data_IF_397710071354
#
_entry.id   IF_397710071354
#
_cell.length_a   1.000
_cell.length_b   1.000
_cell.length_c   1.000
_cell.angle_alpha   90.00
_cell.angle_beta   90.00
_cell.angle_gamma   90.00
#
_symmetry.space_group_name_H-M   'P 1'
#
loop_
_entity.id
_entity.type
_entity.pdbx_description
1 polymer ?
#
# COMPACT_ATOMS: atom_id res chain seq x y z
N UNK A 1 72.76 16.65 -34.85
CA UNK A 1 72.28 17.99 -34.75
C UNK A 1 71.54 18.50 -34.45
N UNK A 2 71.96 19.15 -33.66
CA UNK A 2 71.16 20.44 -32.84
C UNK A 2 69.81 20.30 -32.01
N UNK A 3 69.48 20.94 -30.77
CA UNK A 3 69.57 21.49 -29.73
C UNK A 3 68.60 21.60 -28.88
N UNK A 4 69.29 21.89 -27.61
CA UNK A 4 68.44 21.81 -26.26
C UNK A 4 67.10 23.28 -26.29
N UNK A 5 66.24 22.66 -25.23
CA UNK A 5 65.81 24.20 -24.42
C UNK A 5 64.21 23.44 -24.29
N UNK A 6 63.56 23.38 -22.51
CA UNK A 6 63.99 23.93 -21.41
C UNK A 6 63.25 23.51 -20.57
N UNK A 7 63.63 24.02 -19.18
CA UNK A 7 63.15 23.71 -17.50
C UNK A 7 61.45 24.56 -17.46
N UNK A 8 60.89 24.28 -16.74
CA UNK A 8 60.40 24.80 -16.15
C UNK A 8 59.58 24.57 -14.63
N UNK A 9 60.10 23.94 -13.89
CA UNK A 9 58.84 23.32 -12.48
C UNK A 9 58.65 24.60 -11.49
N UNK A 10 57.26 24.49 -11.49
CA UNK A 10 56.56 25.68 -10.32
C UNK A 10 55.72 24.83 -9.50
N UNK A 11 56.57 25.15 -8.33
CA UNK A 11 56.09 24.85 -6.88
C UNK A 11 54.84 25.60 -6.43
N UNK A 12 53.58 24.79 -6.26
CA UNK A 12 52.47 25.36 -5.45
C UNK A 12 52.45 25.14 -4.26
N UNK A 13 52.59 26.42 -3.56
CA UNK A 13 52.63 27.16 -2.09
C UNK A 13 51.47 26.99 -1.49
N UNK A 14 51.28 26.27 -0.12
CA UNK A 14 50.35 26.58 0.19
C UNK A 14 50.34 27.78 1.46
N UNK A 15 49.33 28.20 1.84
CA UNK A 15 49.25 29.31 2.46
C UNK A 15 47.72 28.99 3.20
N UNK A 16 47.50 29.33 4.83
CA UNK A 16 46.61 28.72 5.38
C UNK A 16 45.82 30.06 6.18
N UNK A 17 44.60 30.75 6.23
CA UNK A 17 44.07 32.03 6.74
C UNK A 17 42.53 31.16 7.91
N UNK A 18 43.01 31.25 8.99
CA UNK A 18 41.86 31.04 9.86
C UNK A 18 41.30 32.38 10.28
N UNK A 19 39.82 32.03 10.85
CA UNK A 19 38.90 33.04 12.08
C UNK A 19 37.92 34.36 11.25
N UNK A 20 37.26 33.69 11.21
CA UNK A 20 35.87 34.90 11.95
C UNK A 20 34.58 34.14 12.21
N UNK A 21 34.06 34.18 13.83
CA UNK A 21 32.94 33.68 14.10
C UNK A 21 32.15 34.75 14.21
N UNK A 22 31.14 35.08 13.52
CA UNK A 22 30.06 36.14 14.26
C UNK A 22 28.94 35.56 14.61
N UNK A 23 28.50 36.06 15.83
CA UNK A 23 27.64 35.64 16.19
C UNK A 23 26.54 36.93 16.39
N UNK A 24 25.39 36.76 15.53
CA UNK A 24 24.24 37.22 15.29
C UNK A 24 23.05 36.76 16.05
N UNK A 25 23.12 37.65 17.30
CA UNK A 25 21.60 37.36 18.91
C UNK A 25 20.66 38.22 18.03
N UNK A 26 19.42 37.36 17.52
CA UNK A 26 18.30 37.41 16.98
C UNK A 26 17.25 37.22 18.70
N UNK A 27 16.94 38.64 18.93
CA UNK A 27 15.26 39.14 20.03
C UNK A 27 14.55 38.42 19.32
N UNK A 28 13.66 37.80 19.90
CA UNK A 28 12.25 37.73 19.23
C UNK A 28 11.54 38.89 20.20
N UNK A 29 10.11 39.60 20.07
CA UNK A 29 9.01 40.12 20.56
C UNK A 29 8.49 39.38 21.14
N UNK A 30 8.01 39.39 21.94
CA UNK A 30 6.66 38.57 22.29
C UNK A 30 5.28 39.17 22.32
N UNK A 31 4.76 38.04 21.23
CA UNK A 31 3.23 38.81 21.08
C UNK A 31 2.11 38.19 21.19
N UNK A 32 1.18 38.42 22.53
CA UNK A 32 0.51 37.41 22.94
C UNK A 32 -0.80 37.54 22.07
N UNK A 33 -1.40 36.74 20.77
CA UNK A 33 -2.45 36.38 20.05
C UNK A 33 -3.43 35.60 21.18
N UNK A 34 -4.39 36.37 21.43
CA UNK A 34 -5.38 35.93 21.84
C UNK A 34 -6.34 35.54 20.87
N UNK A 35 -6.63 34.18 20.71
CA UNK A 35 -7.44 33.49 20.19
C UNK A 35 -8.99 33.23 20.86
N UNK A 36 -9.87 34.66 20.49
CA UNK A 36 -11.21 33.95 20.26
C UNK A 36 -11.75 33.12 20.08
N UNK A 37 -12.02 32.25 20.51
CA UNK A 37 -13.32 31.00 20.25
C UNK A 37 -14.52 32.12 19.98
N UNK A 38 -15.46 31.64 18.74
CA UNK A 38 -16.66 32.16 18.40
C UNK A 38 -17.83 30.67 18.57
N UNK A 39 -18.44 30.94 19.55
CA UNK A 39 -19.59 30.67 20.14
C UNK A 39 -20.21 29.31 18.99
N UNK A 40 -20.47 27.75 19.61
CA UNK A 40 -21.66 26.68 19.41
C UNK A 40 -22.60 27.45 17.94
N UNK A 41 -22.58 27.42 17.41
CA UNK A 41 -23.83 26.99 16.29
C UNK A 41 -24.58 25.35 16.31
N UNK A 42 -25.66 24.80 16.89
CA UNK A 42 -26.27 23.68 16.78
C UNK A 42 -26.72 23.52 15.07
N UNK A 43 -26.63 22.64 14.43
CA UNK A 43 -27.20 22.47 13.38
C UNK A 43 -27.94 21.38 13.13
N UNK A 44 -29.29 20.88 13.21
CA UNK A 44 -30.21 19.40 13.50
C UNK A 44 -29.71 18.64 11.92
N UNK A 45 -29.22 17.67 12.35
CA UNK A 45 -29.13 16.28 11.23
C UNK A 45 -30.37 16.00 11.08
N UNK A 46 -31.24 16.49 10.15
CA UNK A 46 -32.06 15.80 9.26
C UNK A 46 -31.70 14.53 8.43
N UNK A 47 -32.12 13.32 9.25
CA UNK A 47 -32.33 12.03 8.46
C UNK A 47 -33.19 11.91 7.12
N UNK A 48 -32.68 11.64 5.97
CA UNK A 48 -33.02 10.90 4.92
C UNK A 48 -33.15 9.29 4.70
N UNK A 49 -33.97 8.85 4.52
CA UNK A 49 -34.23 7.15 4.81
C UNK A 49 -34.08 6.95 3.01
N UNK A 50 -33.33 6.02 2.82
CA UNK A 50 -33.18 5.41 1.85
C UNK A 50 -33.83 4.22 1.64
N UNK A 51 -34.47 3.98 0.45
CA UNK A 51 -35.60 3.57 -0.05
C UNK A 51 -35.27 2.24 -0.81
N UNK A 52 -35.03 1.46 -0.53
CA UNK A 52 -34.27 0.11 -1.26
C UNK A 52 -35.29 -0.19 -2.12
N UNK A 53 -35.14 -0.22 -3.90
CA UNK A 53 -36.04 -0.71 -4.50
C UNK A 53 -35.68 -1.78 -5.46
N UNK A 54 -35.66 -3.08 -5.14
CA UNK A 54 -35.67 -4.39 -5.53
C UNK A 54 -36.42 -4.62 -7.15
N UNK A 55 -35.03 -4.86 -8.05
CA UNK A 55 -35.61 -5.56 -8.79
C UNK A 55 -35.17 -7.12 -9.12
N UNK A 56 -36.44 -8.00 -9.06
CA UNK A 56 -36.66 -8.77 -9.35
C UNK A 56 -37.35 -9.62 -10.15
N UNK A 57 -36.93 -10.26 -11.03
CA UNK A 57 -37.36 -10.84 -12.00
C UNK A 57 -38.23 -11.73 -12.27
N UNK A 58 -39.89 -11.54 -12.86
CA UNK A 58 -40.58 -12.36 -12.59
C UNK A 58 -40.61 -13.11 -14.29
N UNK A 59 -40.48 -15.11 -14.33
CA UNK A 59 -41.08 -15.33 -15.34
C UNK A 59 -42.74 -15.45 -15.56
N UNK A 60 -42.81 -14.84 -16.83
CA UNK A 60 -44.78 -15.09 -16.90
C UNK A 60 -45.07 -16.78 -17.79
N UNK A 61 -45.76 -17.65 -17.12
CA UNK A 61 -46.11 -18.79 -17.93
C UNK A 61 -47.34 -18.17 -17.33
N UNK A 62 -48.67 -18.76 -19.15
CA UNK A 62 -49.96 -18.19 -18.94
C UNK A 62 -50.71 -19.34 -18.11
N UNK A 63 -51.99 -18.49 -17.83
CA UNK A 63 -53.00 -19.20 -16.75
C UNK A 63 -53.79 -20.35 -17.66
N UNK A 64 -54.07 -21.58 -16.68
CA UNK A 64 -55.49 -22.61 -17.87
C UNK A 64 -55.98 -22.79 -16.16
N UNK A 65 -56.97 -21.91 -15.65
CA UNK A 65 -58.09 -22.55 -14.75
C UNK A 65 -58.37 -23.43 -13.92
N UNK A 66 -59.21 -23.22 -12.69
CA UNK A 66 -60.43 -23.86 -12.12
C UNK A 66 -59.59 -24.13 -10.46
N UNK A 67 -60.73 -23.85 -9.39
CA UNK A 67 -61.23 -23.90 -8.75
C UNK A 67 -61.15 -23.87 -7.17
N UNK A 68 -61.10 -23.09 -6.10
CA UNK A 68 -61.60 -23.43 -5.38
C UNK A 68 -61.59 -24.36 -3.75
N UNK A 69 -61.17 -23.33 -2.54
CA UNK A 69 -60.93 -23.38 -0.81
C UNK A 69 -61.92 -24.64 -0.38
N UNK A 70 -60.95 -25.05 0.41
CA UNK A 70 -62.02 -24.73 1.58
C UNK A 70 -61.10 -25.77 2.96
N UNK A 71 -60.40 -24.73 4.00
CA UNK A 71 -61.94 -24.41 4.71
C UNK A 71 -61.33 -25.13 6.36
N UNK A 72 -61.41 -24.47 7.20
CA UNK A 72 -60.90 -24.87 8.79
C UNK A 72 -62.19 -25.11 9.38
N UNK A 73 -62.28 -25.60 10.64
CA UNK A 73 -63.47 -25.98 11.71
C UNK A 73 -63.14 -26.77 12.48
N UNK A 74 -63.70 -26.73 14.00
CA UNK A 74 -63.37 -27.07 15.09
C UNK A 74 -64.85 -28.26 15.38
N UNK A 75 -63.83 -28.82 16.54
CA UNK A 75 -64.53 -29.51 18.03
C UNK A 75 -64.19 -30.55 18.52
N UNK A 76 -63.77 -30.81 19.98
CA UNK A 76 -64.62 -30.69 21.10
C UNK A 76 -64.90 -32.61 21.52
N UNK A 77 -64.62 -32.93 22.43
CA UNK A 77 -65.03 -33.55 23.62
C UNK A 77 -63.26 -34.41 24.44
N UNK A 78 -63.34 -34.41 25.84
CA UNK A 78 -63.93 -34.55 26.45
C UNK A 78 -63.00 -35.61 27.78
N UNK A 79 -62.66 -35.58 28.73
CA UNK A 79 -62.27 -36.05 29.70
C UNK A 79 -62.60 -37.89 30.29
N UNK A 80 -61.09 -38.48 30.31
CA UNK A 80 -61.48 -39.07 32.24
C UNK A 80 -59.64 -39.54 32.85
N UNK A 81 -59.93 -39.76 33.69
CA UNK A 81 -58.49 -39.46 34.79
C UNK A 81 -58.01 -40.98 34.99
N UNK A 82 -56.46 -40.81 35.27
CA UNK A 82 -55.98 -42.08 36.07
C UNK A 82 -55.89 -43.75 35.21
N UNK A 83 -54.34 -43.39 35.20
CA UNK A 83 -53.67 -44.98 36.41
C UNK A 83 -51.84 -44.88 36.60
N UNK A 84 -51.48 -45.52 37.48
CA UNK A 84 -49.65 -45.07 37.62
C UNK A 84 -49.16 -46.17 37.10
N UNK A 85 -48.25 -46.27 36.27
CA UNK A 85 -47.29 -47.67 36.78
C UNK A 85 -45.25 -47.17 36.47
N UNK A 86 -44.81 -47.70 36.75
CA UNK A 86 -43.32 -47.49 37.15
C UNK A 86 -42.52 -47.49 36.13
N UNK A 87 -41.54 -46.50 36.15
CA UNK A 87 -40.01 -46.70 35.59
C UNK A 87 -39.67 -47.58 34.83
N UNK A 88 -38.94 -47.22 33.34
CA UNK A 88 -37.76 -47.45 33.09
C UNK A 88 -36.47 -46.18 32.19
N UNK A 89 -35.60 -45.87 33.19
CA UNK A 89 -34.73 -45.19 32.54
C UNK A 89 -34.82 -44.73 31.43
N UNK A 90 -34.32 -43.78 30.74
CA UNK A 90 -33.94 -43.39 29.46
C UNK A 90 -33.30 -41.78 29.54
N UNK A 91 -31.74 -42.64 29.32
CA UNK A 91 -30.74 -41.10 28.90
C UNK A 91 -30.89 -40.07 28.87
N UNK A 92 -30.70 -38.62 29.44
CA UNK A 92 -30.47 -37.63 28.67
C UNK A 92 -30.06 -37.06 27.58
N UNK A 93 -30.73 -36.81 26.88
CA UNK A 93 -30.08 -36.87 25.30
C UNK A 93 -29.16 -35.40 25.06
N UNK A 94 -28.32 -36.03 24.54
CA UNK A 94 -26.99 -35.20 24.27
C UNK A 94 -27.70 -33.56 23.45
N UNK A 95 -27.09 -32.39 23.84
CA UNK A 95 -27.20 -31.01 23.48
C UNK A 95 -26.89 -31.17 21.97
N UNK A 96 -27.84 -31.27 21.21
CA UNK A 96 -27.97 -30.96 19.72
C UNK A 96 -27.08 -30.31 19.44
N UNK A 97 -25.98 -30.53 18.70
CA UNK A 97 -24.71 -29.72 18.37
C UNK A 97 -25.63 -28.58 17.29
N UNK A 98 -25.40 -27.43 17.32
CA UNK A 98 -25.89 -26.27 16.68
C UNK A 98 -24.70 -26.47 15.58
N UNK A 99 -25.63 -27.10 14.49
CA UNK A 99 -25.23 -26.83 12.78
C UNK A 99 -24.50 -25.26 12.89
N UNK A 100 -23.48 -24.99 12.35
CA UNK A 100 -23.01 -23.94 11.90
C UNK A 100 -23.43 -23.67 11.15
N UNK A 101 -24.37 -22.84 10.20
CA UNK A 101 -25.10 -22.34 8.88
C UNK A 101 -23.38 -22.18 8.53
N UNK A 102 -23.93 -22.79 7.19
CA UNK A 102 -22.23 -22.90 6.40
C UNK A 102 -22.42 -21.42 5.79
N UNK A 103 -21.86 -20.39 5.96
CA UNK A 103 -21.82 -19.78 5.06
C UNK A 103 -21.81 -19.58 3.56
N UNK A 104 -22.31 -19.16 2.87
CA UNK A 104 -22.71 -19.03 1.34
C UNK A 104 -21.28 -18.71 0.70
N UNK A 105 -20.49 -19.37 -0.91
CA UNK A 105 -19.37 -19.10 -1.05
C UNK A 105 -19.40 -17.67 -1.43
N UNK A 106 -19.88 -16.61 -1.90
CA UNK A 106 -20.12 -15.43 -1.62
C UNK A 106 -20.18 -14.47 -0.54
N UNK A 107 -20.61 -14.86 0.52
CA UNK A 107 -20.27 -14.76 1.63
C UNK A 107 -19.15 -14.78 2.29
N UNK A 108 -18.10 -16.05 1.73
CA UNK A 108 -16.83 -16.05 2.31
C UNK A 108 -16.14 -14.91 1.38
N UNK A 109 -16.36 -15.00 0.53
CA UNK A 109 -15.80 -14.12 -0.68
C UNK A 109 -15.52 -12.87 0.25
N UNK A 110 -16.29 -12.60 0.56
CA UNK A 110 -17.02 -10.97 0.76
C UNK A 110 -15.94 -10.70 2.44
N UNK A 111 -16.25 -11.93 3.33
CA UNK A 111 -15.67 -11.91 4.61
C UNK A 111 -14.18 -11.57 4.38
N UNK A 112 -13.50 -12.66 3.05
CA UNK A 112 -12.41 -12.27 3.14
C UNK A 112 -11.96 -11.43 2.72
N UNK A 113 -12.48 -10.42 1.52
CA UNK A 113 -12.34 -9.05 0.90
C UNK A 113 -11.85 -8.39 2.22
N UNK A 114 -12.84 -7.81 3.27
CA UNK A 114 -13.20 -7.23 4.51
C UNK A 114 -12.05 -7.58 5.26
N UNK A 115 -11.41 -8.68 5.36
CA UNK A 115 -10.13 -9.36 6.36
C UNK A 115 -9.06 -8.56 5.58
N UNK A 116 -9.04 -9.42 4.19
CA UNK A 116 -7.63 -8.65 3.70
C UNK A 116 -7.07 -7.32 3.37
N UNK A 117 -8.99 -6.44 3.06
CA UNK A 117 -8.84 -5.51 3.51
C UNK A 117 -8.13 -4.55 4.93
N UNK A 118 -8.06 -5.12 5.88
CA UNK A 118 -8.36 -4.57 7.35
C UNK A 118 -6.54 -5.12 7.36
N UNK A 119 -5.99 -6.42 6.64
CA UNK A 119 -4.28 -6.35 6.72
C UNK A 119 -3.75 -5.56 5.86
N UNK A 120 -4.19 -5.16 4.72
CA UNK A 120 -3.88 -4.33 3.56
C UNK A 120 -3.12 -3.25 3.63
N UNK A 121 -3.18 -2.25 5.41
CA UNK A 121 -2.78 -0.99 5.64
C UNK A 121 -3.72 -0.25 4.80
N UNK A 122 -4.44 0.26 3.69
CA UNK A 122 -4.90 0.73 2.96
C UNK A 122 -4.67 2.32 2.95
N UNK A 123 -4.92 2.98 4.18
CA UNK A 123 -4.62 3.99 4.32
C UNK A 123 -3.23 4.55 4.56
N UNK A 124 -2.30 4.96 3.72
CA UNK A 124 -1.38 5.85 3.83
C UNK A 124 -1.08 7.05 4.59
N UNK A 125 0.15 7.68 5.41
CA UNK A 125 -0.10 9.02 5.54
C UNK A 125 -0.55 9.99 4.58
N UNK A 126 -0.94 10.97 4.74
CA UNK A 126 -1.33 12.17 4.62
C UNK A 126 0.08 13.53 3.95
N UNK A 127 0.00 12.92 2.52
CA UNK A 127 1.19 14.03 2.04
C UNK A 127 0.50 15.30 1.02
N UNK A 128 1.50 16.46 1.09
CA UNK A 128 1.27 17.06 0.52
C UNK A 128 1.11 17.34 -1.05
N UNK A 129 0.79 17.96 -1.76
CA UNK A 129 1.03 18.38 -3.23
C UNK A 129 2.08 17.72 -3.60
N UNK A 130 2.59 17.34 -4.29
CA UNK A 130 4.32 17.22 -5.82
C UNK A 130 3.90 17.62 -6.31
N UNK A 131 3.04 18.11 -7.16
CA UNK A 131 3.28 19.47 -8.48
C UNK A 131 2.96 20.79 -8.12
N UNK A 132 3.73 21.60 -8.80
CA UNK A 132 3.32 22.75 -8.80
C UNK A 132 1.66 23.11 -9.35
N UNK A 133 1.32 22.26 -10.39
CA UNK A 133 -0.20 23.05 -10.22
C UNK A 133 -1.12 22.20 -9.38
N UNK A 134 -0.76 21.18 -8.58
CA UNK A 134 -1.18 20.73 -7.32
C UNK A 134 -1.29 21.59 -6.40
N UNK A 135 -0.13 22.25 -6.04
CA UNK A 135 -0.19 23.32 -5.06
C UNK A 135 -0.51 24.43 -5.29
N UNK A 136 -0.98 25.22 -7.00
CA UNK A 136 -1.44 26.17 -7.00
C UNK A 136 -3.42 25.80 -6.97
N UNK A 137 -3.57 24.50 -7.14
CA UNK A 137 -5.08 24.35 -6.97
C UNK A 137 -5.10 24.48 -5.57
N UNK A 138 -4.37 24.15 -4.88
CA UNK A 138 -4.71 23.69 -3.23
C UNK A 138 -4.47 24.94 -2.57
N UNK A 139 -4.38 26.05 -3.14
CA UNK A 139 -3.91 27.35 -2.85
C UNK A 139 -5.68 28.22 -3.28
N UNK A 140 -5.47 27.75 -4.26
CA UNK A 140 -7.01 28.65 -4.84
C UNK A 140 -7.85 27.69 -5.02
N UNK A 141 -8.23 26.87 -4.76
CA UNK A 141 -9.70 25.65 -4.84
C UNK A 141 -10.72 26.07 -2.97
N UNK A 142 -10.80 27.08 -2.45
CA UNK A 142 -11.64 27.25 -1.74
C UNK A 142 -13.04 26.59 -1.80
N UNK A 143 -13.65 27.54 -0.73
CA UNK A 143 -15.56 26.85 -1.24
C UNK A 143 -15.52 27.89 -1.88
N UNK A 144 -16.55 27.56 -2.68
CA UNK A 144 -17.06 28.16 -3.90
C UNK A 144 -18.04 27.59 -4.57
N UNK A 145 -19.17 28.55 -4.56
CA UNK A 145 -20.35 28.35 -5.78
C UNK A 145 -20.01 27.47 -6.87
N UNK A 146 -20.90 27.21 -7.70
CA UNK A 146 -20.95 25.94 -8.74
C UNK A 146 -20.31 24.96 -8.58
N UNK A 147 -20.28 24.29 -10.10
CA UNK A 147 -19.34 22.45 -10.19
C UNK A 147 -18.29 22.96 -10.22
N UNK A 148 -17.45 22.27 -9.36
CA UNK A 148 -16.28 22.18 -9.28
C UNK A 148 -15.07 21.93 -10.52
N UNK A 149 -16.01 21.39 -11.77
CA UNK A 149 -15.23 21.19 -12.86
C UNK A 149 -14.86 22.05 -13.70
N UNK A 150 -15.81 23.38 -13.18
CA UNK A 150 -15.56 24.98 -14.30
C UNK A 150 -14.71 25.44 -13.47
N UNK A 151 -14.78 25.70 -11.99
CA UNK A 151 -14.13 26.44 -10.91
C UNK A 151 -12.30 25.69 -11.54
N UNK A 152 -12.29 24.62 -11.27
CA UNK A 152 -10.81 24.01 -12.15
C UNK A 152 -10.60 24.26 -13.44
N UNK A 153 -11.40 24.23 -14.28
CA UNK A 153 -11.24 24.81 -15.19
C UNK A 153 -10.97 26.42 -15.30
N UNK A 154 -11.15 27.12 -15.01
CA UNK A 154 -10.75 28.48 -14.41
C UNK A 154 -9.61 28.50 -13.81
N UNK A 155 -9.12 27.90 -12.80
CA UNK A 155 -7.96 28.04 -12.16
C UNK A 155 -6.71 27.27 -13.30
N UNK A 156 -7.19 26.52 -14.14
CA UNK A 156 -6.33 26.10 -15.18
C UNK A 156 -5.63 27.53 -16.06
N UNK A 157 -6.69 28.03 -16.34
CA UNK A 157 -6.38 29.26 -17.49
C UNK A 157 -5.40 30.27 -16.93
N UNK A 158 -6.27 30.39 -15.11
CA UNK A 158 -4.83 31.62 -14.39
C UNK A 158 -3.23 30.85 -14.50
N UNK A 159 -3.24 29.63 -13.85
CA UNK A 159 -2.41 28.83 -13.75
C UNK A 159 -1.53 28.89 -14.94
N UNK A 160 -2.10 28.76 -16.27
CA UNK A 160 -1.61 29.01 -18.09
C UNK A 160 -0.74 30.15 -17.92
N UNK A 161 -1.47 31.40 -17.58
CA UNK A 161 -1.26 32.29 -17.61
C UNK A 161 -0.11 32.76 -16.31
N UNK A 162 0.37 32.48 -15.62
CA UNK A 162 1.01 32.57 -14.30
C UNK A 162 2.57 33.21 -15.28
N UNK A 163 3.22 34.27 -14.56
CA UNK A 163 4.77 34.66 -15.06
C UNK A 163 5.60 33.52 -15.05
N UNK A 164 6.92 32.73 -15.37
CA UNK A 164 7.70 31.72 -14.79
C UNK A 164 7.99 31.85 -13.61
N UNK A 165 8.20 33.21 -12.68
CA UNK A 165 8.69 33.43 -11.48
C UNK A 165 8.29 32.80 -10.90
N UNK A 166 6.59 32.85 -11.02
CA UNK A 166 5.99 32.19 -9.49
C UNK A 166 5.31 30.89 -10.27
N UNK A 167 5.37 30.55 -11.60
CA UNK A 167 5.50 28.65 -11.66
C UNK A 167 6.90 28.23 -11.14
N UNK A 168 7.92 28.76 -11.43
CA UNK A 168 9.26 28.68 -10.66
C UNK A 168 8.99 28.31 -8.87
N UNK A 169 8.40 29.61 -8.50
CA UNK A 169 8.34 29.30 -6.79
C UNK A 169 7.51 28.53 -6.18
N UNK A 170 6.53 28.40 -7.22
CA UNK A 170 5.94 26.49 -7.23
C UNK A 170 6.42 25.71 -7.48
N UNK A 171 7.08 25.54 -8.58
CA UNK A 171 7.65 24.29 -8.22
C UNK A 171 8.83 23.88 -7.38
N UNK A 172 9.47 24.89 -6.42
CA UNK A 172 10.04 24.92 -5.09
C UNK A 172 9.42 24.46 -4.60
N UNK A 173 8.23 24.96 -3.78
CA UNK A 173 7.64 24.57 -3.00
C UNK A 173 7.03 23.09 -3.00
N UNK A 174 6.75 22.56 -4.72
CA UNK A 174 6.40 21.04 -4.70
C UNK A 174 7.68 20.46 -4.44
N UNK A 175 8.32 21.20 -4.63
CA UNK A 175 9.92 19.92 -4.42
C UNK A 175 10.30 19.66 -2.97
N UNK A 176 9.94 20.89 -2.56
CA UNK A 176 10.11 21.02 -0.54
C UNK A 176 8.74 19.97 -0.24
N UNK A 177 7.90 19.78 -0.79
CA UNK A 177 6.73 18.87 0.02
C UNK A 177 7.25 17.84 -0.51
N UNK A 178 7.64 17.47 -1.36
CA UNK A 178 8.57 16.11 -1.95
C UNK A 178 9.09 15.53 -1.23
N UNK A 179 10.39 15.84 -0.66
CA UNK A 179 11.35 15.45 0.10
C UNK A 179 10.49 15.45 1.65
N UNK A 180 9.51 16.51 1.85
CA UNK A 180 8.97 16.61 3.31
C UNK A 180 7.90 15.12 2.92
N UNK A 181 7.27 14.80 2.12
CA UNK A 181 6.24 13.57 1.80
C UNK A 181 7.68 12.49 1.78
N UNK A 182 8.66 12.61 1.17
CA UNK A 182 9.50 11.30 1.34
C UNK A 182 9.60 10.96 2.74
N UNK A 183 10.23 11.94 3.46
CA UNK A 183 10.48 11.87 5.26
C UNK A 183 9.00 11.03 5.89
N UNK A 184 7.59 12.15 5.55
CA UNK A 184 6.56 11.56 6.22
C UNK A 184 6.12 9.72 6.00
N UNK A 185 6.39 9.58 4.83
CA UNK A 185 6.45 8.21 4.04
C UNK A 185 7.09 7.06 4.74
N UNK A 186 8.70 7.56 5.03
CA UNK A 186 9.43 6.78 5.77
C UNK A 186 9.26 6.45 7.33
N UNK A 187 8.88 8.07 7.65
CA UNK A 187 8.19 8.03 9.51
C UNK A 187 7.13 6.88 9.70
N UNK A 188 6.48 7.12 8.64
CA UNK A 188 4.72 6.35 8.63
C UNK A 188 4.99 4.53 8.51
N UNK A 189 6.29 4.14 7.81
CA UNK A 189 7.03 2.85 7.33
C UNK A 189 7.89 2.39 8.78
N UNK A 190 8.43 3.18 9.13
CA UNK A 190 9.59 3.21 10.65
C UNK A 190 8.55 2.84 12.09
N UNK A 191 7.22 3.32 11.26
CA UNK A 191 6.21 3.15 13.05
C UNK A 191 5.59 1.75 12.69
N UNK A 192 5.77 0.98 11.35
CA UNK A 192 5.09 0.26 11.72
C UNK A 192 6.23 -0.81 11.83
N UNK A 193 5.92 -2.25 12.83
CA UNK A 193 6.60 -3.65 12.31
C UNK A 193 6.52 -4.38 11.11
N UNK A 194 7.94 -4.39 10.40
CA UNK A 194 8.39 -4.99 9.73
C UNK A 194 7.02 -6.35 9.06
N UNK A 195 6.67 -7.00 9.93
CA UNK A 195 5.85 -8.21 9.96
C UNK A 195 4.80 -7.86 9.76
N UNK A 196 3.65 -6.45 9.99
CA UNK A 196 2.80 -5.89 9.88
C UNK A 196 3.07 -5.78 7.76
N UNK A 197 3.91 -4.85 7.54
CA UNK A 197 4.35 -4.44 6.08
C UNK A 197 4.13 -5.39 5.45
N UNK A 198 5.13 -6.56 5.35
CA UNK A 198 5.46 -7.66 4.99
C UNK A 198 3.57 -8.28 4.66
N UNK A 199 2.76 -8.47 5.72
CA UNK A 199 1.23 -8.90 5.64
C UNK A 199 0.67 -7.91 4.79
N UNK A 200 0.61 -6.69 5.12
CA UNK A 200 0.14 -5.87 4.03
C UNK A 200 -0.03 -6.02 2.71
N UNK A 201 1.00 -6.02 2.13
CA UNK A 201 2.21 -6.28 0.90
C UNK A 201 1.24 -7.58 0.46
N UNK A 202 1.45 -8.61 1.35
CA UNK A 202 0.54 -10.16 0.74
C UNK A 202 -0.78 -9.59 0.18
N UNK A 203 -1.53 -9.07 1.37
CA UNK A 203 -3.14 -8.57 1.68
C UNK A 203 -3.40 -8.03 0.09
N UNK A 204 -2.52 -6.81 -0.17
CA UNK A 204 -2.62 -5.95 -1.15
C UNK A 204 -2.19 -6.95 -2.44
N UNK A 205 -1.36 -7.44 -2.72
CA UNK A 205 -1.44 -8.83 -3.72
C UNK A 205 -2.83 -9.67 -4.19
N UNK A 206 -3.22 -10.26 -2.73
CA UNK A 206 -4.64 -11.14 -3.33
C UNK A 206 -5.51 -10.00 -3.23
N UNK A 207 -5.58 -9.24 -3.02
CA UNK A 207 -6.67 -7.68 -3.12
C UNK A 207 -6.94 -7.81 -4.78
N UNK A 208 -5.72 -7.58 -5.06
CA UNK A 208 -6.15 -7.28 -6.57
C UNK A 208 -6.01 -8.21 -7.65
N UNK A 209 -5.75 -9.65 -7.03
CA UNK A 209 -6.05 -11.26 -7.65
C UNK A 209 -6.94 -11.27 -7.97
N UNK A 210 -8.15 -11.32 -6.42
CA UNK A 210 -9.62 -11.22 -6.15
C UNK A 210 -10.50 -10.06 -6.56
N UNK A 211 -10.13 -8.81 -7.14
CA UNK A 211 -10.54 -8.05 -7.85
C UNK A 211 -10.28 -7.25 -9.13
N UNK A 212 -9.42 -8.29 -9.23
CA UNK A 212 -8.87 -8.34 -11.14
C UNK A 212 -8.31 -6.87 -11.60
N UNK A 213 -7.58 -6.23 -10.22
CA UNK A 213 -6.70 -5.22 -10.62
C UNK A 213 -5.34 -4.92 -11.38
N UNK A 214 -5.51 -4.80 -11.99
CA UNK A 214 -3.81 -4.63 -12.83
C UNK A 214 -2.58 -3.96 -12.29
N UNK A 215 -3.01 -2.75 -11.33
CA UNK A 215 -1.92 -2.29 -10.79
C UNK A 215 -1.84 -2.16 -9.24
N UNK A 216 -0.78 -2.33 -8.38
CA UNK A 216 -0.94 -2.65 -7.22
C UNK A 216 0.23 -1.52 -6.68
N UNK A 217 -0.46 -0.88 -5.56
CA UNK A 217 1.20 -0.16 -4.71
C UNK A 217 1.48 -0.91 -3.51
N UNK A 218 3.01 -0.89 -3.41
CA UNK A 218 3.13 -2.07 -2.40
C UNK A 218 4.10 -0.82 -1.53
N UNK A 219 4.07 -1.01 -0.34
CA UNK A 219 4.66 -0.76 1.27
C UNK A 219 6.14 -0.97 0.83
N UNK A 220 6.95 0.23 0.74
CA UNK A 220 8.41 -0.45 0.48
C UNK A 220 9.15 -0.04 1.70
N UNK A 221 9.59 -1.42 2.10
CA UNK A 221 11.00 -0.99 3.62
C UNK A 221 12.00 -1.99 3.50
N UNK A 222 12.91 -1.20 3.30
CA UNK A 222 14.55 -1.24 3.17
C UNK A 222 14.47 -2.81 4.15
N UNK A 223 14.29 -2.71 5.43
CA UNK A 223 14.16 -3.98 6.35
C UNK A 223 13.70 -5.42 6.05
N UNK A 224 12.73 -5.16 4.89
CA UNK A 224 11.86 -6.32 3.82
C UNK A 224 12.94 -7.22 3.43
N UNK A 225 13.44 -8.62 4.07
CA UNK A 225 14.52 -9.50 2.97
C UNK A 225 14.39 -8.95 1.33
N UNK A 226 15.29 -9.00 0.95
CA UNK A 226 15.22 -8.45 -0.35
C UNK A 226 15.58 -9.81 -1.49
N UNK A 227 14.90 -9.75 -2.44
CA UNK A 227 15.02 -11.40 -3.17
C UNK A 227 16.59 -12.00 -3.56
N UNK A 228 16.49 -12.93 -3.75
CA UNK A 228 17.85 -13.21 -3.93
C UNK A 228 18.15 -12.72 -5.35
N UNK A 229 19.29 -12.69 -5.92
CA UNK A 229 19.49 -12.23 -7.23
C UNK A 229 19.74 -13.37 -8.25
N UNK A 230 19.48 -13.63 -9.37
CA UNK A 230 20.28 -14.92 -9.92
C UNK A 230 21.67 -14.76 -10.55
N UNK A 231 22.56 -15.64 -10.98
CA UNK A 231 23.87 -15.69 -11.40
C UNK A 231 24.60 -14.35 -12.26
N UNK A 232 23.62 -14.22 -12.92
CA UNK A 232 23.55 -13.69 -14.86
C UNK A 232 23.37 -12.18 -13.68
N UNK A 233 22.30 -11.65 -13.00
CA UNK A 233 21.96 -10.29 -12.32
C UNK A 233 23.21 -10.21 -11.41
N UNK A 234 23.90 -11.02 -11.34
CA UNK A 234 24.90 -11.02 -9.84
C UNK A 234 26.79 -10.34 -10.99
N UNK A 235 26.57 -10.95 -12.15
CA UNK A 235 27.35 -11.04 -12.99
C UNK A 235 26.79 -9.36 -13.61
N UNK A 236 26.15 -9.11 -13.92
CA UNK A 236 25.75 -7.60 -14.41
C UNK A 236 26.19 -7.00 -13.74
N UNK A 237 25.93 -6.96 -12.19
CA UNK A 237 26.21 -5.84 -11.07
C UNK A 237 27.53 -5.65 -11.05
N UNK A 238 28.21 -6.89 -11.27
CA UNK A 238 29.87 -6.56 -11.49
C UNK A 238 30.32 -5.94 -12.83
N UNK A 239 29.88 -5.90 -13.57
CA UNK A 239 30.49 -5.28 -14.69
C UNK A 239 29.33 -3.97 -15.15
N UNK A 240 28.62 -3.82 -14.90
CA UNK A 240 27.96 -2.04 -14.73
C UNK A 240 28.66 -1.69 -14.17
N UNK A 241 29.08 -1.64 -12.76
CA UNK A 241 29.82 -0.75 -12.10
C UNK A 241 31.14 -0.36 -12.33
N UNK A 242 31.45 -1.53 -13.56
CA UNK A 242 33.24 -1.17 -14.11
C UNK A 242 32.87 -0.19 -15.44
N UNK A 243 31.65 -0.56 -16.05
CA UNK A 243 31.64 0.47 -17.21
C UNK A 243 30.62 1.37 -17.41
N UNK A 244 29.80 2.13 -15.99
CA UNK A 244 29.55 2.93 -15.68
C UNK A 244 30.82 4.45 -15.48
N UNK A 245 31.94 3.63 -14.84
CA UNK A 245 32.71 4.07 -14.48
C UNK A 245 33.84 4.75 -15.87
N UNK A 246 33.62 4.18 -16.36
CA UNK A 246 34.49 3.83 -18.27
C UNK A 246 33.79 4.41 -19.16
N UNK A 247 32.60 3.90 -19.41
CA UNK A 247 32.03 4.97 -20.27
C UNK A 247 31.43 6.32 -20.41
N UNK A 248 31.48 7.10 -20.70
CA UNK A 248 30.65 8.90 -20.87
C UNK A 248 29.67 8.77 -22.51
N UNK A 249 29.56 7.49 -23.07
CA UNK A 249 29.35 7.75 -24.27
C UNK A 249 28.40 6.45 -24.94
N UNK A 250 28.29 5.77 -24.27
CA UNK A 250 27.33 4.48 -24.90
C UNK A 250 26.00 4.31 -24.16
N UNK A 251 24.84 3.95 -24.88
CA UNK A 251 23.67 4.23 -24.45
C UNK A 251 23.35 2.89 -23.70
N UNK A 252 23.11 2.38 -22.06
CA UNK A 252 22.51 1.72 -21.10
C UNK A 252 22.06 0.90 -21.96
N UNK A 253 21.14 0.56 -22.45
CA UNK A 253 20.74 -0.34 -23.09
C UNK A 253 21.78 -1.11 -24.16
N UNK A 254 22.55 -0.15 -24.88
CA UNK A 254 23.54 -1.44 -25.63
C UNK A 254 24.63 -2.22 -24.72
N UNK A 255 24.79 -1.16 -23.50
CA UNK A 255 26.07 -2.02 -22.63
C UNK A 255 25.19 -3.45 -22.14
N UNK A 256 24.04 -3.31 -21.80
CA UNK A 256 23.30 -4.49 -21.63
C UNK A 256 23.08 -5.50 -22.38
N UNK A 257 23.21 -5.30 -23.83
CA UNK A 257 23.38 -6.13 -24.83
C UNK A 257 24.82 -6.53 -24.85
N UNK A 258 25.82 -5.54 -25.12
CA UNK A 258 26.98 -6.50 -24.85
C UNK A 258 27.30 -7.55 -23.59
N UNK A 259 26.82 -7.21 -22.64
CA UNK A 259 27.21 -8.20 -21.21
C UNK A 259 26.28 -9.13 -21.44
N UNK A 260 25.15 -9.18 -22.12
CA UNK A 260 24.38 -10.13 -22.51
C UNK A 260 25.01 -11.09 -23.27
N UNK A 261 25.49 -10.64 -24.41
CA UNK A 261 26.80 -11.38 -25.40
C UNK A 261 27.65 -12.19 -24.71
N UNK A 262 28.55 -11.02 -24.32
CA UNK A 262 29.45 -11.69 -22.94
C UNK A 262 28.82 -12.90 -21.71
N UNK A 263 28.08 -12.33 -21.74
CA UNK A 263 27.42 -14.43 -20.13
C UNK A 263 27.13 -15.43 -21.35
N UNK A 264 26.74 -14.95 -22.37
CA UNK A 264 26.64 -16.05 -23.63
C UNK A 264 27.65 -16.92 -23.94
N UNK A 265 28.76 -16.16 -24.20
CA UNK A 265 30.25 -16.30 -24.47
C UNK A 265 31.00 -16.76 -23.42
N UNK A 266 30.55 -16.54 -22.53
CA UNK A 266 31.33 -17.05 -20.83
C UNK A 266 31.50 -18.63 -20.84
N UNK A 267 32.60 -19.36 -20.91
CA UNK A 267 32.99 -20.96 -20.29
C UNK A 267 31.81 -21.01 -18.95
N UNK A 268 31.71 -22.30 -18.53
CA UNK A 268 30.77 -23.00 -17.60
C UNK A 268 31.66 -22.78 -16.03
N UNK A 269 33.45 -22.35 -16.44
CA UNK A 269 34.07 -22.41 -14.88
C UNK A 269 33.76 -21.12 -14.77
N UNK A 270 34.03 -20.03 -15.49
CA UNK A 270 33.73 -18.44 -15.30
C UNK A 270 32.41 -17.89 -14.63
N UNK A 271 31.30 -18.71 -15.10
CA UNK A 271 29.73 -18.94 -14.54
C UNK A 271 30.31 -19.33 -13.02
N UNK A 272 30.34 -20.28 -12.86
CA UNK A 272 30.84 -20.84 -11.77
C UNK A 272 30.80 -20.07 -10.33
N UNK A 273 31.72 -19.03 -10.22
CA UNK A 273 31.47 -18.03 -9.08
C UNK A 273 30.31 -17.23 -8.84
N UNK A 274 29.61 -17.02 -10.35
CA UNK A 274 28.39 -16.27 -10.04
C UNK A 274 27.36 -17.15 -9.26
N UNK A 275 27.18 -18.66 -10.02
CA UNK A 275 26.37 -19.41 -9.61
C UNK A 275 26.40 -19.39 -8.14
N UNK A 276 27.76 -20.21 -7.36
CA UNK A 276 27.52 -20.33 -5.94
C UNK A 276 27.12 -19.01 -5.48
N UNK A 277 27.53 -17.98 -5.73
CA UNK A 277 27.35 -16.42 -5.11
C UNK A 277 25.93 -16.15 -5.22
N UNK A 278 25.02 -16.64 -6.48
CA UNK A 278 23.48 -16.97 -6.31
C UNK A 278 23.34 -18.05 -5.38
N UNK A 279 23.64 -18.84 -5.27
CA UNK A 279 23.13 -20.03 -4.43
C UNK A 279 23.30 -19.34 -3.00
N UNK A 280 24.24 -19.15 -2.63
CA UNK A 280 24.68 -18.42 -1.28
C UNK A 280 23.51 -17.20 -0.63
N UNK A 281 23.16 -16.49 -1.92
CA UNK A 281 22.36 -15.16 -1.24
C UNK A 281 20.95 -16.06 -1.50
N UNK A 282 20.77 -16.79 -2.37
CA UNK A 282 19.12 -17.72 -2.22
C UNK A 282 18.98 -18.12 -0.72
N UNK A 283 20.21 -18.97 -0.12
CA UNK A 283 20.24 -19.48 1.17
C UNK A 283 19.49 -18.81 2.45
N UNK A 284 20.45 -17.25 2.41
CA UNK A 284 19.91 -16.19 2.89
C UNK A 284 18.93 -16.06 3.11
N UNK A 285 18.66 -15.28 1.88
CA UNK A 285 17.54 -14.59 1.42
C UNK A 285 16.49 -15.54 2.02
N UNK A 286 16.37 -16.93 1.57
CA UNK A 286 15.36 -18.17 2.10
C UNK A 286 15.09 -17.80 3.59
N UNK A 287 16.23 -18.15 3.90
CA UNK A 287 16.58 -18.24 5.80
C UNK A 287 15.50 -17.23 6.37
N UNK A 288 15.92 -15.36 5.69
CA UNK A 288 15.56 -14.07 6.61
C UNK A 288 14.07 -14.10 6.39
N UNK A 289 13.50 -14.90 5.04
CA UNK A 289 12.36 -14.55 4.96
C UNK A 289 11.26 -15.93 5.68
N UNK A 290 12.40 -17.10 5.89
CA UNK A 290 11.51 -17.96 6.68
C UNK A 290 11.18 -16.98 8.43
N UNK A 291 12.30 -16.67 8.86
CA UNK A 291 11.94 -16.06 10.11
C UNK A 291 11.28 -15.39 9.93
N UNK A 292 10.68 -14.18 8.53
CA UNK A 292 10.05 -13.13 8.82
C UNK A 292 8.47 -13.68 8.86
N UNK A 293 8.47 -14.89 7.70
CA UNK A 293 6.87 -15.38 7.92
C UNK A 293 7.16 -16.07 9.32
N UNK A 294 7.77 -16.41 9.93
CA UNK A 294 7.36 -16.97 11.20
C UNK A 294 6.68 -15.64 12.38
N UNK A 295 7.84 -15.20 12.42
CA UNK A 295 7.44 -13.71 13.10
C UNK A 295 5.59 -12.87 11.85
N UNK A 296 5.97 -12.67 11.00
CA UNK A 296 4.43 -12.27 10.74
C UNK A 296 3.34 -13.27 11.51
N UNK A 297 3.43 -14.46 10.85
CA UNK A 297 2.01 -15.45 11.59
C UNK A 297 1.97 -15.31 12.86
N UNK A 298 3.32 -15.05 13.90
CA UNK A 298 3.09 -14.85 15.22
C UNK A 298 2.23 -13.38 15.12
N UNK A 299 3.15 -12.69 14.92
CA UNK A 299 2.20 -10.74 14.85
C UNK A 299 0.81 -11.16 14.60
N UNK A 300 0.61 -11.82 13.52
CA UNK A 300 -1.09 -12.05 12.90
C UNK A 300 -2.11 -12.72 14.18
N UNK A 301 -1.60 -13.63 14.84
CA UNK A 301 -2.02 -14.07 15.63
C UNK A 301 -2.16 -13.66 16.76
N UNK A 302 -1.52 -12.69 16.98
CA UNK A 302 -1.49 -11.81 18.43
C UNK A 302 -2.26 -10.70 18.41
N UNK A 303 -2.60 -10.31 17.25
CA UNK A 303 -3.68 -9.51 16.79
C UNK A 303 -5.44 -10.07 16.66
N UNK A 304 -5.08 -11.19 17.53
CA UNK A 304 -6.51 -12.19 17.20
C UNK A 304 -6.75 -12.51 15.81
N UNK A 305 -5.77 -12.41 15.00
CA UNK A 305 -6.28 -13.45 13.86
C UNK A 305 -5.86 -14.89 13.86
N UNK A 306 -6.61 -15.40 13.27
CA UNK A 306 -6.21 -16.74 12.97
C UNK A 306 -5.22 -17.47 12.14
N UNK A 307 -4.30 -18.38 12.32
CA UNK A 307 -3.20 -17.99 11.37
C UNK A 307 -3.53 -18.65 10.36
N UNK A 308 -4.38 -19.09 9.87
CA UNK A 308 -4.82 -20.18 8.39
C UNK A 308 -5.53 -19.04 7.85
N UNK A 309 -5.66 -17.68 8.37
CA UNK A 309 -5.94 -16.63 7.66
C UNK A 309 -4.96 -15.65 6.95
N UNK A 310 -3.81 -15.96 7.63
CA UNK A 310 -2.71 -15.36 7.05
C UNK A 310 -1.99 -15.86 5.49
N UNK A 311 -2.05 -14.64 4.93
CA UNK A 311 -2.04 -14.91 3.23
C UNK A 311 -0.71 -15.43 3.10
N UNK A 312 -0.37 -17.38 2.42
CA UNK A 312 0.61 -17.47 1.82
C UNK A 312 1.10 -16.67 0.37
N UNK A 313 2.10 -16.42 -0.05
CA UNK A 313 2.48 -16.26 -1.56
C UNK A 313 1.98 -17.02 -2.79
N UNK A 314 1.68 -17.93 -2.21
CA UNK A 314 1.35 -19.08 -3.09
C UNK A 314 -0.02 -19.55 -2.96
N UNK A 315 -1.18 -18.88 -2.04
CA UNK A 315 -2.59 -19.06 -2.52
C UNK A 315 -2.77 -18.15 -3.02
#
# INVERSE_FOLDING_TARGET
MLTAIGRAAARRVLLPSKIAASKLTTQLPHGSVAYRLPKALTLLVAARPLTVSAWMRSPAKISGSKTKRTGTATKKKTTKKASATKKKTKKAAAPKRQTKKVLTPEEKEKADLRHLKKMALLKGPTLLPESAWAVYVTNNIGAGEGKLTERIKGISSRFAGLSESEKEGLKSTAQSNHDANKNTRQQWVEAHPVEAIYMANIARRRIARKTNKSRIYLIHDERLPKRARSAYALFIKSRFSKVNSQSGSSTVQDTFRAMSEEWRSMSESEKQPFKEAAASEMEKSAALLKELKEKARAYWKAQGGVARQVPSVRG
#
